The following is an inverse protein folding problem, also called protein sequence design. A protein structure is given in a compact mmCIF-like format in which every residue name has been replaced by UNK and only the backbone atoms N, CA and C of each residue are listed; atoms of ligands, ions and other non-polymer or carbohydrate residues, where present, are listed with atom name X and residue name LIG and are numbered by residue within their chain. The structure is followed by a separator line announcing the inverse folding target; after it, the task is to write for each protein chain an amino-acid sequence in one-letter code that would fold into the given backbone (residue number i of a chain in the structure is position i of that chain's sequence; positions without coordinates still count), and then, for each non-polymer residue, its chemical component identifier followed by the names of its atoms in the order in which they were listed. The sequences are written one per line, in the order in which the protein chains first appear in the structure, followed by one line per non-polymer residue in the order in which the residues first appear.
data_IF_772664823421
#
_entry.id   IF_772664823421
#
_cell.length_a   1.000
_cell.length_b   1.000
_cell.length_c   1.000
_cell.angle_alpha   90.00
_cell.angle_beta   90.00
_cell.angle_gamma   90.00
#
_symmetry.space_group_name_H-M   'P 1'
#
loop_
_entity.id
_entity.type
_entity.pdbx_description
1 polymer ?
#
# COMPACT_ATOMS: atom_id res chain seq x y z
N UNK A 1 30.83 -36.61 65.90
CA UNK A 1 30.86 -36.19 64.36
C UNK A 1 32.41 -37.16 63.69
N UNK A 2 32.52 -37.62 62.81
CA UNK A 2 33.78 -38.60 61.98
C UNK A 2 32.89 -39.60 61.32
N UNK A 3 32.69 -39.86 59.99
CA UNK A 3 33.33 -40.95 59.22
C UNK A 3 33.21 -42.57 59.33
N UNK A 4 32.37 -43.13 58.22
CA UNK A 4 32.43 -43.29 57.66
C UNK A 4 31.89 -44.10 56.33
N UNK A 5 31.28 -44.80 55.39
CA UNK A 5 31.65 -45.58 53.89
C UNK A 5 31.70 -46.52 54.49
N UNK A 6 31.08 -47.26 54.25
CA UNK A 6 31.09 -49.11 54.22
C UNK A 6 29.86 -49.22 54.22
N UNK A 7 29.04 -48.95 52.84
CA UNK A 7 27.76 -49.41 52.40
C UNK A 7 27.48 -49.36 50.92
N UNK A 8 28.88 -49.18 50.43
CA UNK A 8 28.67 -49.22 48.60
C UNK A 8 30.14 -49.81 48.17
N UNK A 9 29.41 -51.22 47.69
CA UNK A 9 30.45 -51.93 47.11
C UNK A 9 29.41 -52.79 47.32
N UNK A 10 28.80 -53.50 46.23
CA UNK A 10 27.93 -54.76 46.00
C UNK A 10 26.82 -55.19 45.54
N UNK A 11 26.10 -54.27 44.79
CA UNK A 11 24.77 -54.59 43.88
C UNK A 11 24.64 -54.02 42.66
N UNK A 12 25.85 -53.51 41.87
CA UNK A 12 25.89 -52.96 41.01
C UNK A 12 26.18 -54.34 39.57
N UNK A 13 25.20 -54.74 39.26
CA UNK A 13 25.38 -55.68 38.07
C UNK A 13 23.88 -56.24 37.92
N UNK A 14 23.11 -55.52 37.88
CA UNK A 14 22.24 -56.16 37.25
C UNK A 14 20.43 -55.22 36.58
N UNK A 15 20.65 -54.26 36.71
CA UNK A 15 19.62 -53.60 35.89
C UNK A 15 20.19 -52.72 34.63
N UNK A 16 21.13 -52.77 33.71
CA UNK A 16 21.72 -51.90 32.91
C UNK A 16 20.37 -53.08 31.25
N UNK A 17 20.30 -53.98 31.31
CA UNK A 17 19.50 -54.51 30.63
C UNK A 17 18.42 -54.35 29.86
N UNK A 18 17.42 -54.03 30.88
CA UNK A 18 15.93 -53.46 30.58
C UNK A 18 15.51 -52.04 29.94
N UNK A 19 16.51 -51.19 30.21
CA UNK A 19 16.19 -50.30 29.75
C UNK A 19 16.57 -49.60 28.33
N UNK A 20 17.29 -50.12 27.86
CA UNK A 20 17.74 -49.71 26.48
C UNK A 20 16.63 -50.66 25.31
N UNK A 21 16.08 -51.58 25.38
CA UNK A 21 14.28 -51.80 24.49
C UNK A 21 13.81 -50.98 24.75
N UNK A 22 12.95 -50.40 25.74
CA UNK A 22 11.83 -49.75 25.70
C UNK A 22 12.37 -48.20 25.44
N UNK A 23 13.05 -47.77 25.54
CA UNK A 23 13.93 -46.36 24.68
C UNK A 23 13.60 -46.26 23.20
N UNK A 24 14.25 -47.29 22.60
CA UNK A 24 13.96 -47.51 21.14
C UNK A 24 12.53 -47.95 20.69
N UNK A 25 12.11 -48.60 21.59
CA UNK A 25 10.67 -48.55 21.29
C UNK A 25 9.88 -47.39 21.30
N UNK A 26 9.61 -46.52 22.47
CA UNK A 26 8.97 -45.25 22.55
C UNK A 26 9.64 -44.14 21.49
N UNK A 27 10.99 -44.41 21.01
CA UNK A 27 11.08 -44.00 19.53
C UNK A 27 11.11 -44.20 18.34
N UNK A 28 10.75 -45.53 18.19
CA UNK A 28 10.18 -45.70 17.08
C UNK A 28 8.69 -45.79 17.27
N UNK A 29 7.73 -45.28 17.95
CA UNK A 29 6.55 -45.00 18.13
C UNK A 29 6.20 -43.65 17.81
N UNK A 30 6.91 -42.38 18.33
CA UNK A 30 7.76 -41.36 17.92
C UNK A 30 7.60 -40.69 16.61
N UNK A 31 8.65 -41.88 15.49
CA UNK A 31 8.74 -42.24 14.56
C UNK A 31 7.07 -42.20 13.32
N UNK A 32 6.65 -42.70 13.94
CA UNK A 32 5.54 -43.32 13.27
C UNK A 32 4.31 -42.67 13.07
N UNK A 33 4.13 -41.23 13.64
CA UNK A 33 3.18 -40.46 13.42
C UNK A 33 4.03 -39.14 12.67
N UNK A 34 4.35 -39.46 11.39
CA UNK A 34 4.14 -37.58 10.82
C UNK A 34 2.43 -37.41 11.10
N UNK A 35 2.30 -36.10 12.06
CA UNK A 35 1.43 -35.28 11.63
C UNK A 35 1.18 -34.48 10.83
N UNK A 36 -0.06 -35.78 10.02
CA UNK A 36 -0.47 -35.11 8.69
C UNK A 36 -1.44 -34.08 9.30
N UNK A 37 -0.70 -33.24 9.45
CA UNK A 37 -1.62 -31.72 8.87
C UNK A 37 -2.43 -32.70 7.69
N UNK A 38 -3.69 -33.54 7.84
CA UNK A 38 -4.49 -33.49 6.76
C UNK A 38 -5.30 -32.43 6.30
N UNK A 39 -5.04 -32.20 5.36
CA UNK A 39 -5.47 -31.42 4.05
C UNK A 39 -6.87 -31.48 4.46
N UNK A 40 -7.66 -30.37 4.78
CA UNK A 40 -9.04 -30.64 5.25
C UNK A 40 -9.78 -31.01 4.06
N UNK A 41 -10.66 -31.80 4.06
CA UNK A 41 -11.51 -32.91 3.14
C UNK A 41 -11.76 -31.82 1.65
N UNK A 42 -11.35 -32.38 0.56
CA UNK A 42 -10.77 -30.93 -1.11
C UNK A 42 -12.89 -31.10 -0.68
N UNK A 43 -13.61 -31.38 -0.37
CA UNK A 43 -15.64 -31.39 -0.33
C UNK A 43 -15.72 -30.18 0.73
N UNK A 44 -15.96 -29.44 0.76
CA UNK A 44 -16.58 -29.10 1.50
C UNK A 44 -17.57 -27.54 1.20
N UNK A 45 -18.09 -26.48 1.63
CA UNK A 45 -18.36 -25.27 1.66
C UNK A 45 -17.41 -24.60 2.20
N UNK A 46 -16.75 -23.41 0.79
CA UNK A 46 -15.57 -22.26 0.79
C UNK A 46 -16.28 -21.03 1.13
N UNK A 47 -15.45 -19.98 1.97
CA UNK A 47 -15.50 -18.13 1.50
C UNK A 47 -14.95 -17.92 1.35
N UNK A 48 -14.66 -17.04 0.02
CA UNK A 48 -14.15 -16.31 -0.37
C UNK A 48 -12.93 -14.90 0.24
N UNK A 49 -11.87 -14.79 0.15
CA UNK A 49 -11.21 -13.70 0.52
C UNK A 49 -10.06 -12.63 -0.20
N UNK A 50 -9.99 -11.91 0.06
CA UNK A 50 -9.05 -10.72 -0.66
C UNK A 50 -10.12 -10.38 -1.79
N UNK A 51 -9.50 -10.52 -3.04
CA UNK A 51 -10.17 -10.40 -3.74
C UNK A 51 -11.53 -11.08 -4.29
N UNK A 52 -11.61 -12.38 -3.44
CA UNK A 52 -12.72 -13.23 -3.84
C UNK A 52 -13.93 -13.01 -2.28
N UNK A 53 -13.61 -11.63 -1.86
CA UNK A 53 -14.58 -10.98 -0.62
C UNK A 53 -16.12 -11.30 -1.24
N UNK A 54 -16.88 -12.05 -0.28
CA UNK A 54 -18.43 -12.29 -0.61
C UNK A 54 -18.29 -13.27 -1.58
N UNK A 55 -17.79 -13.99 -2.39
CA UNK A 55 -17.92 -14.93 -3.27
C UNK A 55 -18.09 -16.44 -2.15
N UNK A 56 -18.82 -17.31 -2.86
CA UNK A 56 -18.71 -18.88 -1.84
C UNK A 56 -18.66 -19.74 -3.01
N UNK A 57 -18.18 -20.93 -2.50
CA UNK A 57 -17.68 -22.02 -3.76
C UNK A 57 -18.07 -23.15 -2.58
N UNK A 58 -18.76 -23.99 -3.40
CA UNK A 58 -19.15 -25.10 -2.42
C UNK A 58 -18.68 -26.18 -3.45
N UNK A 59 -17.67 -27.34 -2.82
CA UNK A 59 -17.65 -28.78 -3.82
C UNK A 59 -17.54 -29.91 -3.29
N UNK A 60 -17.89 -31.01 -3.83
CA UNK A 60 -18.44 -32.75 -3.63
C UNK A 60 -17.15 -33.21 -4.37
N UNK A 61 -16.49 -34.33 -3.93
CA UNK A 61 -15.84 -34.82 -4.73
C UNK A 61 -16.64 -36.57 -4.41
N UNK A 62 -16.45 -37.18 -5.80
CA UNK A 62 -16.73 -38.54 -5.93
C UNK A 62 -15.68 -39.29 -6.61
N UNK A 63 -14.98 -40.01 -5.91
CA UNK A 63 -13.39 -40.54 -6.55
C UNK A 63 -12.72 -39.40 -7.10
N UNK A 64 -12.93 -39.52 -8.18
CA UNK A 64 -11.75 -38.06 -9.14
C UNK A 64 -12.71 -36.87 -9.52
N UNK A 65 -13.50 -37.75 -9.66
CA UNK A 65 -15.13 -36.64 -10.44
C UNK A 65 -15.19 -35.33 -9.05
N UNK A 66 -15.29 -33.84 -9.57
CA UNK A 66 -15.14 -32.78 -8.56
C UNK A 66 -16.68 -32.38 -9.45
N UNK A 67 -17.46 -31.68 -7.95
CA UNK A 67 -18.77 -31.20 -8.99
C UNK A 67 -19.42 -30.01 -7.87
N UNK A 68 -19.82 -29.13 -8.07
CA UNK A 68 -19.78 -27.85 -7.32
C UNK A 68 -20.80 -26.48 -7.71
N UNK A 69 -20.66 -25.55 -7.25
CA UNK A 69 -21.17 -24.24 -7.25
C UNK A 69 -19.84 -23.33 -6.95
N UNK A 70 -20.25 -21.66 -7.64
CA UNK A 70 -19.45 -20.72 -7.59
C UNK A 70 -20.40 -19.59 -7.45
N UNK A 71 -20.66 -19.06 -6.38
CA UNK A 71 -21.38 -17.90 -6.33
C UNK A 71 -20.81 -16.58 -6.37
N UNK A 72 -21.07 -15.71 -7.31
CA UNK A 72 -20.47 -14.62 -6.92
C UNK A 72 -21.53 -13.26 -6.37
N UNK A 73 -20.65 -12.46 -5.69
CA UNK A 73 -21.70 -11.43 -5.02
C UNK A 73 -22.37 -10.31 -6.00
N UNK A 74 -22.35 -10.41 -6.92
CA UNK A 74 -23.74 -10.14 -7.86
C UNK A 74 -24.43 -10.41 -8.53
N UNK A 75 -24.64 -11.64 -7.67
CA UNK A 75 -25.28 -12.94 -7.92
C UNK A 75 -24.88 -13.65 -9.06
N UNK A 76 -24.42 -13.70 -10.12
CA UNK A 76 -23.90 -14.41 -10.95
C UNK A 76 -23.37 -15.80 -10.37
N UNK A 77 -23.59 -17.24 -10.35
CA UNK A 77 -23.66 -18.26 -10.21
C UNK A 77 -23.38 -18.97 -11.34
N UNK A 78 -21.88 -20.11 -11.15
CA UNK A 78 -21.77 -21.20 -11.89
C UNK A 78 -21.89 -22.34 -11.15
N UNK A 79 -22.38 -23.47 -12.26
CA UNK A 79 -22.13 -24.82 -11.89
C UNK A 79 -20.46 -25.63 -12.37
N UNK A 80 -19.81 -26.38 -11.01
CA UNK A 80 -18.55 -26.65 -11.28
C UNK A 80 -18.46 -28.31 -11.58
N UNK A 81 -17.82 -28.53 -12.60
CA UNK A 81 -17.96 -29.57 -13.19
C UNK A 81 -16.75 -29.88 -13.61
N UNK A 82 -15.71 -31.23 -13.26
CA UNK A 82 -14.20 -31.61 -13.66
C UNK A 82 -13.98 -32.74 -12.86
N UNK A 83 -12.16 -32.90 -12.80
CA UNK A 83 -11.53 -33.63 -12.25
C UNK A 83 -10.36 -33.63 -11.85
N UNK A 84 -10.14 -34.41 -10.16
CA UNK A 84 -8.54 -34.19 -9.63
C UNK A 84 -8.31 -34.70 -10.47
N UNK A 85 -6.50 -34.60 -10.59
CA UNK A 85 -5.41 -35.10 -10.93
C UNK A 85 -5.29 -36.53 -9.83
N UNK A 86 -5.43 -36.67 -8.81
CA UNK A 86 -5.44 -37.82 -7.62
C UNK A 86 -6.80 -38.01 -6.90
N UNK A 87 -6.73 -39.02 -5.78
CA UNK A 87 -7.86 -39.08 -5.20
C UNK A 87 -7.66 -38.30 -4.29
N UNK A 88 -6.37 -38.68 -3.50
CA UNK A 88 -6.23 -37.72 -2.23
C UNK A 88 -5.16 -36.55 -2.13
N UNK A 89 -4.51 -35.78 -3.30
CA UNK A 89 -3.47 -34.67 -3.50
C UNK A 89 -3.32 -34.34 -4.76
N UNK A 90 -3.74 -33.34 -5.00
CA UNK A 90 -3.30 -32.50 -6.24
C UNK A 90 -4.34 -31.57 -6.36
N UNK A 91 -4.30 -31.12 -7.96
CA UNK A 91 -5.34 -29.99 -8.69
C UNK A 91 -6.29 -30.76 -9.13
N UNK A 92 -7.74 -29.95 -9.09
CA UNK A 92 -8.63 -30.36 -9.69
C UNK A 92 -8.88 -29.25 -11.12
N UNK A 93 -9.57 -29.09 -12.18
CA UNK A 93 -9.68 -28.77 -13.21
C UNK A 93 -10.69 -29.26 -13.91
N UNK A 94 -11.55 -28.35 -14.95
CA UNK A 94 -12.62 -28.27 -15.11
C UNK A 94 -13.30 -26.91 -16.01
N UNK A 95 -14.69 -27.24 -16.47
CA UNK A 95 -15.59 -26.11 -16.80
C UNK A 95 -16.46 -25.97 -15.38
N UNK A 96 -16.52 -24.17 -15.96
CA UNK A 96 -17.71 -23.74 -15.09
C UNK A 96 -19.07 -23.30 -15.91
N UNK A 97 -20.23 -24.21 -16.00
CA UNK A 97 -21.06 -23.66 -16.60
C UNK A 97 -22.26 -22.32 -15.46
N UNK A 98 -22.27 -21.08 -16.75
CA UNK A 98 -23.96 -20.38 -15.97
C UNK A 98 -25.05 -21.46 -16.29
N UNK A 99 -25.90 -21.12 -15.21
CA UNK A 99 -27.58 -21.56 -14.63
C UNK A 99 -28.05 -22.03 -16.10
N UNK A 100 -27.66 -23.02 -16.91
CA UNK A 100 -28.65 -23.68 -17.73
C UNK A 100 -28.26 -23.77 -19.04
N UNK A 101 -26.47 -23.33 -19.17
CA UNK A 101 -26.07 -23.42 -20.84
C UNK A 101 -24.53 -23.62 -21.15
N UNK A 102 -24.03 -23.98 -22.05
CA UNK A 102 -23.08 -24.13 -22.41
C UNK A 102 -21.74 -23.94 -20.99
N UNK A 103 -20.81 -24.10 -21.17
CA UNK A 103 -19.56 -24.00 -20.51
C UNK A 103 -19.08 -22.82 -20.77
N UNK A 104 -19.37 -21.50 -19.68
CA UNK A 104 -18.84 -20.06 -20.34
C UNK A 104 -17.82 -19.65 -19.26
N UNK A 105 -17.20 -20.71 -18.80
CA UNK A 105 -15.55 -20.63 -18.54
C UNK A 105 -14.95 -21.91 -17.67
N UNK A 106 -13.59 -21.67 -17.40
CA UNK A 106 -13.18 -23.16 -16.81
C UNK A 106 -12.39 -22.78 -15.98
N UNK A 107 -12.13 -23.72 -14.67
CA UNK A 107 -11.39 -23.42 -13.46
C UNK A 107 -10.15 -24.66 -13.44
N UNK A 108 -9.43 -24.05 -12.87
CA UNK A 108 -7.70 -24.82 -11.59
C UNK A 108 -8.31 -24.45 -10.50
N UNK A 109 -7.99 -25.39 -9.59
CA UNK A 109 -8.27 -25.43 -7.88
C UNK A 109 -6.91 -26.38 -7.96
N UNK A 110 -6.37 -25.20 -6.85
CA UNK A 110 -5.38 -25.79 -5.89
C UNK A 110 -5.35 -26.20 -4.53
N UNK A 111 -5.35 -26.95 -3.88
CA UNK A 111 -5.20 -27.15 -2.45
C UNK A 111 -4.03 -26.33 -1.35
N UNK A 112 -4.81 -25.89 -0.45
CA UNK A 112 -3.98 -25.35 -0.04
C UNK A 112 -4.59 -25.36 1.68
N UNK A 113 -3.23 -25.20 2.65
CA UNK A 113 -3.38 -26.01 4.02
C UNK A 113 -4.49 -25.41 4.70
N UNK A 114 -5.06 -24.46 5.02
CA UNK A 114 -6.63 -23.94 4.96
C UNK A 114 -7.72 -23.43 4.27
N UNK A 115 -7.78 -23.96 2.99
CA UNK A 115 -8.70 -23.83 2.04
C UNK A 115 -7.87 -23.75 0.78
N UNK A 116 -8.52 -22.88 -0.84
CA UNK A 116 -8.06 -23.53 -1.99
C UNK A 116 -8.17 -22.17 -2.82
N UNK A 117 -7.24 -22.35 -3.74
CA UNK A 117 -7.10 -21.44 -4.64
C UNK A 117 -7.70 -21.45 -6.20
N UNK A 118 -8.43 -21.01 -6.61
CA UNK A 118 -9.40 -21.06 -7.81
C UNK A 118 -8.81 -19.74 -8.70
N UNK A 119 -8.20 -20.51 -9.76
CA UNK A 119 -7.87 -19.69 -10.87
C UNK A 119 -9.23 -20.22 -12.14
N UNK A 120 -10.05 -18.92 -12.07
CA UNK A 120 -11.35 -18.99 -13.46
C UNK A 120 -10.90 -18.41 -14.09
N UNK A 121 -10.93 -19.00 -15.64
CA UNK A 121 -10.60 -18.49 -17.09
C UNK A 121 -12.01 -18.43 -17.85
N UNK A 122 -11.92 -17.30 -18.18
CA UNK A 122 -13.05 -17.24 -19.14
C UNK A 122 -13.05 -17.75 -20.52
N UNK A 123 -14.51 -18.06 -20.87
CA UNK A 123 -14.16 -18.60 -22.16
C UNK A 123 -14.08 -17.72 -23.19
N UNK A 124 -14.02 -17.81 -24.59
CA UNK A 124 -13.82 -17.29 -25.99
C UNK A 124 -14.82 -17.24 -26.37
N UNK A 125 -15.64 -16.29 -27.14
CA UNK A 125 -16.26 -16.96 -28.13
C UNK A 125 -16.78 -17.75 -28.88
N UNK A 126 -15.36 -18.39 -29.35
CA UNK A 126 -15.34 -19.29 -29.79
C UNK A 126 -15.49 -20.83 -28.73
N UNK A 127 -15.39 -20.73 -27.43
CA UNK A 127 -15.64 -21.57 -26.56
C UNK A 127 -14.43 -21.72 -25.96
N UNK A 128 -13.13 -21.70 -26.67
CA UNK A 128 -11.68 -21.74 -26.19
C UNK A 128 -11.56 -20.81 -24.81
N UNK A 129 -10.66 -21.37 -23.60
CA UNK A 129 -10.39 -20.76 -22.34
C UNK A 129 -9.38 -19.41 -22.56
N UNK A 130 -9.82 -18.01 -22.34
CA UNK A 130 -8.88 -16.90 -22.26
C UNK A 130 -8.33 -16.64 -21.30
N UNK A 131 -6.90 -17.18 -21.44
CA UNK A 131 -5.71 -16.96 -20.15
C UNK A 131 -5.46 -15.83 -19.74
N UNK A 132 -5.68 -14.59 -20.69
CA UNK A 132 -5.31 -13.50 -20.65
C UNK A 132 -5.77 -12.66 -20.02
N UNK A 133 -7.52 -13.35 -19.88
CA UNK A 133 -8.88 -12.70 -18.83
C UNK A 133 -9.03 -13.24 -17.45
N UNK A 134 -7.80 -14.34 -17.44
CA UNK A 134 -8.08 -15.47 -16.28
C UNK A 134 -7.81 -14.16 -14.52
N UNK A 135 -8.91 -14.62 -13.80
CA UNK A 135 -8.91 -14.16 -12.36
C UNK A 135 -8.14 -15.61 -10.92
N UNK A 136 -7.45 -14.88 -10.23
CA UNK A 136 -7.41 -15.84 -9.73
C UNK A 136 -8.53 -15.67 -8.11
N UNK A 137 -8.62 -16.25 -7.10
CA UNK A 137 -9.76 -16.29 -6.12
C UNK A 137 -9.01 -17.26 -4.83
N UNK A 138 -8.92 -16.52 -3.68
CA UNK A 138 -8.45 -17.24 -2.81
C UNK A 138 -9.71 -17.92 -1.67
N UNK A 139 -9.94 -18.73 -1.35
CA UNK A 139 -11.36 -19.53 -0.50
C UNK A 139 -10.56 -20.09 0.77
N UNK A 140 -11.01 -19.97 2.22
CA UNK A 140 -11.06 -20.38 2.99
C UNK A 140 -12.36 -21.46 3.25
N UNK A 141 -12.07 -22.79 4.22
CA UNK A 141 -12.69 -23.62 4.33
C UNK A 141 -13.59 -23.53 5.45
N UNK A 142 -15.13 -23.23 4.71
CA UNK A 142 -16.35 -22.93 5.81
C UNK A 142 -16.33 -23.27 7.36
N UNK A 143 -16.11 -22.50 8.40
CA UNK A 143 -15.90 -23.61 9.93
C UNK A 143 -14.81 -23.51 9.87
N UNK A 144 -13.69 -23.13 9.35
CA UNK A 144 -11.87 -22.55 9.43
C UNK A 144 -12.40 -21.66 9.80
N UNK A 145 -12.69 -20.85 10.99
CA UNK A 145 -12.02 -19.90 11.74
C UNK A 145 -10.55 -19.79 11.42
N UNK A 146 -9.80 -19.01 10.66
CA UNK A 146 -8.33 -18.90 11.39
C UNK A 146 -8.63 -18.35 12.71
N UNK A 147 -7.88 -19.46 13.96
CA UNK A 147 -8.07 -19.05 15.29
C UNK A 147 -6.96 -17.77 15.38
N UNK A 148 -7.51 -16.85 14.71
CA UNK A 148 -6.85 -15.20 15.46
C UNK A 148 -7.51 -15.13 16.34
N UNK A 149 -6.57 -15.67 17.66
CA UNK A 149 -6.67 -15.12 18.50
C UNK A 149 -7.00 -13.59 18.98
N UNK A 150 -7.51 -12.80 19.46
CA UNK A 150 -7.46 -11.47 20.01
C UNK A 150 -5.86 -10.51 19.18
N UNK A 151 -4.78 -11.32 19.81
CA UNK A 151 -3.54 -11.05 19.57
C UNK A 151 -2.77 -11.39 17.86
N UNK A 152 -3.43 -11.62 17.28
CA UNK A 152 -3.37 -12.34 15.88
C UNK A 152 -4.44 -11.07 15.26
N UNK A 153 -4.56 -10.35 15.97
CA UNK A 153 -5.85 -8.91 15.05
C UNK A 153 -4.18 -8.10 14.19
N UNK A 154 -3.51 -8.19 14.29
CA UNK A 154 -2.37 -7.34 13.65
C UNK A 154 -2.45 -7.68 12.21
N UNK A 155 -3.65 -6.79 11.39
CA UNK A 155 -3.94 -6.66 10.18
C UNK A 155 -2.51 -6.50 9.60
N UNK A 156 -0.80 -5.88 10.44
CA UNK A 156 -0.03 -5.29 10.13
C UNK A 156 0.65 -6.73 10.21
N UNK A 157 2.32 -6.51 9.37
CA UNK A 157 3.46 -7.41 9.80
C UNK A 157 4.16 -6.92 10.88
N UNK A 158 4.62 -7.11 11.79
CA UNK A 158 5.82 -7.07 12.67
C UNK A 158 6.59 -6.05 12.26
N UNK A 159 7.09 -5.21 12.95
CA UNK A 159 7.94 -3.83 12.52
C UNK A 159 9.32 -4.46 12.72
N UNK A 160 10.66 -3.87 12.16
CA UNK A 160 11.61 -3.90 13.09
C UNK A 160 11.57 -3.39 14.22
N UNK A 161 12.18 -3.80 15.20
CA UNK A 161 12.43 -3.02 16.86
C UNK A 161 13.60 -1.83 16.41
N UNK A 162 14.39 -1.38 15.59
CA UNK A 162 15.57 -0.70 15.89
C UNK A 162 15.32 0.35 14.32
N UNK A 163 16.10 1.46 14.00
CA UNK A 163 15.95 2.12 13.26
C UNK A 163 16.52 1.35 11.76
N UNK A 164 15.45 1.48 10.56
CA UNK A 164 16.06 0.91 9.51
C UNK A 164 16.44 1.67 8.67
N UNK A 165 17.01 0.94 7.31
CA UNK A 165 17.22 1.76 6.58
C UNK A 165 15.83 2.50 5.39
N UNK A 166 15.79 3.39 4.80
CA UNK A 166 14.90 4.33 3.51
C UNK A 166 14.64 2.84 2.39
N UNK A 167 15.48 1.83 2.50
CA UNK A 167 14.49 1.20 1.56
C UNK A 167 13.77 0.32 2.11
N UNK A 168 14.08 -0.13 3.08
CA UNK A 168 13.28 -1.10 3.86
C UNK A 168 12.12 -0.47 4.79
N UNK A 169 12.21 0.84 4.49
CA UNK A 169 10.83 1.52 5.20
C UNK A 169 10.14 1.88 3.70
N UNK A 170 10.46 2.13 3.19
CA UNK A 170 9.53 1.87 1.66
C UNK A 170 9.14 0.79 1.29
N UNK A 171 9.90 -0.55 1.87
CA UNK A 171 9.11 -1.03 1.14
C UNK A 171 8.00 -1.97 2.49
N UNK A 172 8.40 -1.64 3.58
CA UNK A 172 7.17 -1.96 4.67
C UNK A 172 6.21 -0.96 5.46
N UNK A 173 6.38 0.34 5.16
CA UNK A 173 5.70 1.16 5.85
C UNK A 173 4.03 0.27 5.09
N UNK A 174 3.74 -0.15 4.68
CA UNK A 174 2.27 -0.40 3.40
C UNK A 174 1.54 -1.43 4.74
N UNK A 175 2.51 -2.24 5.21
CA UNK A 175 2.06 -3.08 5.78
C UNK A 175 2.61 -3.11 7.64
N UNK A 176 2.44 -2.22 7.95
CA UNK A 176 2.91 -1.78 9.25
C UNK A 176 2.18 -0.82 9.95
N UNK A 177 1.91 -1.09 11.08
CA UNK A 177 1.00 -0.46 11.90
C UNK A 177 1.22 1.16 11.57
N UNK A 178 0.18 2.25 11.99
CA UNK A 178 0.06 3.56 11.88
C UNK A 178 1.08 3.99 12.71
N UNK A 179 1.44 3.24 13.99
CA UNK A 179 1.94 3.80 15.01
C UNK A 179 3.87 2.93 14.51
N UNK A 180 3.73 2.06 14.46
CA UNK A 180 5.31 1.58 13.80
C UNK A 180 5.41 2.77 12.30
N UNK A 181 4.97 2.74 11.35
CA UNK A 181 5.47 3.42 10.50
C UNK A 181 5.46 5.10 10.78
N UNK A 182 4.57 6.00 11.99
CA UNK A 182 5.55 6.84 12.49
C UNK A 182 6.77 6.77 13.01
N UNK A 183 6.83 5.85 14.43
CA UNK A 183 8.48 5.64 14.46
C UNK A 183 9.59 5.62 13.74
N UNK A 184 8.99 4.69 12.93
CA UNK A 184 9.98 4.10 12.07
C UNK A 184 10.69 5.74 11.07
N UNK A 185 9.01 5.90 10.72
CA UNK A 185 9.60 7.34 9.56
C UNK A 185 10.40 8.82 10.66
N UNK A 186 10.06 8.90 11.62
CA UNK A 186 10.91 9.50 12.83
C UNK A 186 12.13 9.48 12.99
N UNK A 187 12.17 8.37 12.94
CA UNK A 187 14.17 7.57 13.48
C UNK A 187 14.55 7.83 11.63
N UNK A 188 14.40 7.59 10.47
CA UNK A 188 15.13 8.00 9.67
C UNK A 188 15.98 9.38 9.85
N UNK A 189 16.99 8.95 8.71
CA UNK A 189 18.26 10.63 8.84
C UNK A 189 17.24 11.59 7.97
N UNK A 190 17.51 12.74 8.18
CA UNK A 190 16.74 13.78 7.67
C UNK A 190 16.76 14.20 6.57
N UNK A 191 18.03 13.93 5.77
CA UNK A 191 18.19 13.54 3.84
C UNK A 191 17.21 12.71 3.57
N UNK A 192 16.69 11.42 4.50
CA UNK A 192 16.25 10.32 3.65
C UNK A 192 14.50 10.84 3.87
N UNK A 193 14.42 11.77 5.19
CA UNK A 193 13.12 11.85 5.12
C UNK A 193 12.04 13.39 4.15
N UNK A 194 13.30 13.85 3.79
CA UNK A 194 13.76 15.51 3.39
C UNK A 194 13.70 14.36 1.72
N UNK A 195 13.72 13.60 1.40
CA UNK A 195 13.55 12.57 -0.32
C UNK A 195 11.81 12.61 -0.16
N UNK A 196 11.74 11.61 0.11
CA UNK A 196 10.20 11.26 0.40
C UNK A 196 9.24 12.23 0.19
N UNK A 197 9.59 13.98 0.88
CA UNK A 197 9.29 15.22 1.20
C UNK A 197 8.75 15.68 0.06
N UNK A 198 9.93 15.35 -0.95
CA UNK A 198 9.96 15.79 -2.28
C UNK A 198 9.02 15.27 -3.69
N UNK A 199 8.45 14.15 -3.16
CA UNK A 199 7.16 13.23 -4.08
C UNK A 199 5.73 13.58 -3.55
N UNK A 200 4.97 14.28 -4.07
CA UNK A 200 3.69 14.75 -3.39
C UNK A 200 2.49 13.71 -3.24
N UNK A 201 2.61 12.27 -4.26
CA UNK A 201 1.83 11.51 -3.89
C UNK A 201 2.51 10.64 -2.50
N UNK A 202 3.64 10.18 -2.60
CA UNK A 202 4.69 9.35 -1.24
C UNK A 202 4.29 10.09 0.21
N UNK A 203 4.19 11.67 -0.13
CA UNK A 203 4.40 12.74 1.06
C UNK A 203 2.68 12.47 1.40
N UNK A 204 2.07 12.67 0.57
CA UNK A 204 0.35 12.63 0.96
C UNK A 204 0.15 11.04 1.26
N UNK A 205 0.14 10.19 0.81
CA UNK A 205 -0.38 8.92 1.39
C UNK A 205 0.54 8.40 2.90
N UNK A 206 1.81 8.71 2.55
CA UNK A 206 2.94 8.42 4.80
C UNK A 206 2.32 9.76 5.02
N UNK A 207 1.69 11.11 4.51
CA UNK A 207 1.25 11.66 5.84
C UNK A 207 -0.41 11.45 6.11
N UNK A 208 -1.00 10.82 5.67
CA UNK A 208 -2.24 10.00 5.88
C UNK A 208 -2.39 8.67 6.99
N UNK A 209 -1.05 8.16 7.08
CA UNK A 209 -0.75 6.86 7.93
C UNK A 209 -0.19 7.57 9.31
N UNK A 210 0.75 8.85 9.17
CA UNK A 210 0.87 9.63 10.34
C UNK A 210 -0.18 10.04 11.07
N UNK A 211 -0.93 10.18 10.12
CA UNK A 211 -2.16 10.79 11.12
C UNK A 211 -3.46 9.93 11.40
N UNK A 212 -3.23 9.06 10.94
CA UNK A 212 -3.98 7.78 11.67
C UNK A 212 -3.07 7.19 12.45
N UNK A 213 -2.12 7.51 12.78
CA UNK A 213 -1.06 7.01 14.15
C UNK A 213 -1.28 8.08 15.06
N UNK A 214 -2.20 9.23 14.89
CA UNK A 214 -1.88 10.30 16.14
C UNK A 214 -0.86 10.15 17.16
N UNK A 215 0.32 10.28 17.16
CA UNK A 215 1.15 10.05 18.02
C UNK A 215 0.91 11.37 19.23
N UNK A 216 1.73 10.98 20.26
CA UNK A 216 1.60 11.58 21.47
C UNK A 216 2.05 12.81 21.06
N UNK A 217 1.32 13.63 22.33
CA UNK A 217 1.96 15.68 21.58
C UNK A 217 3.48 15.38 22.59
N UNK A 218 4.34 15.94 21.51
CA UNK A 218 5.45 16.81 22.02
C UNK A 218 6.74 15.62 21.75
N UNK A 219 6.15 13.92 21.27
CA UNK A 219 6.79 12.88 20.61
C UNK A 219 8.01 13.19 19.64
N UNK A 220 8.89 12.47 19.04
CA UNK A 220 9.92 12.68 17.97
C UNK A 220 9.16 12.67 17.22
N UNK A 221 7.23 11.69 16.78
CA UNK A 221 6.78 11.50 15.48
C UNK A 221 5.82 12.27 15.56
N UNK A 222 5.28 12.84 16.32
CA UNK A 222 4.58 14.13 16.70
C UNK A 222 4.91 15.23 15.88
N UNK A 223 6.31 15.58 16.26
CA UNK A 223 7.11 16.67 15.38
C UNK A 223 7.77 16.58 14.13
N UNK A 224 7.86 15.05 13.45
CA UNK A 224 7.68 15.44 12.82
C UNK A 224 6.73 14.87 11.39
N UNK A 225 5.60 14.53 12.01
CA UNK A 225 4.39 15.01 11.79
C UNK A 225 3.56 16.28 11.76
N UNK A 226 4.21 17.19 12.81
CA UNK A 226 3.97 18.49 12.75
C UNK A 226 4.52 19.11 11.61
N UNK A 227 6.35 19.37 11.43
CA UNK A 227 6.61 19.65 10.30
C UNK A 227 6.23 19.33 8.78
N UNK A 228 5.59 17.90 8.87
CA UNK A 228 4.74 17.78 7.69
C UNK A 228 3.39 18.66 7.34
N UNK A 229 2.64 18.61 8.12
CA UNK A 229 1.40 19.27 8.39
C UNK A 229 1.37 20.98 7.97
N UNK A 230 2.69 21.48 8.60
CA UNK A 230 2.87 22.95 8.33
C UNK A 230 3.05 23.14 6.69
N UNK A 231 4.33 21.91 5.86
CA UNK A 231 4.76 22.39 4.60
C UNK A 231 3.06 21.99 3.85
N UNK A 232 1.95 21.25 4.33
CA UNK A 232 1.05 20.53 3.66
C UNK A 232 0.13 21.99 3.90
N UNK A 233 0.09 22.50 4.86
CA UNK A 233 -0.75 23.91 5.17
C UNK A 233 -2.30 23.38 5.78
N UNK A 234 -2.34 21.90 6.22
CA UNK A 234 -3.36 21.25 6.49
C UNK A 234 -3.06 20.43 7.90
N UNK A 235 -4.42 20.80 8.78
CA UNK A 235 -4.47 19.28 9.98
C UNK A 235 -4.70 18.11 9.80
N UNK A 236 -4.52 16.97 10.43
CA UNK A 236 -4.87 15.49 10.44
C UNK A 236 -6.28 15.71 10.87
N UNK A 237 -7.16 16.51 11.45
CA UNK A 237 -8.69 16.34 11.51
C UNK A 237 -9.26 16.54 9.51
N UNK A 238 -8.67 17.25 9.39
CA UNK A 238 -9.45 17.89 8.02
C UNK A 238 -8.65 17.04 6.81
N UNK A 239 -7.02 16.45 7.03
CA UNK A 239 -7.07 15.61 6.50
C UNK A 239 -7.53 14.35 6.46
N UNK A 240 -7.92 13.56 7.29
CA UNK A 240 -8.29 12.14 7.37
C UNK A 240 -9.98 12.38 6.60
N UNK A 241 -10.53 13.54 6.94
CA UNK A 241 -12.08 13.75 6.60
C UNK A 241 -12.19 13.58 4.77
N UNK A 242 -10.71 14.32 4.11
CA UNK A 242 -10.29 14.46 2.78
C UNK A 242 -10.52 13.09 1.87
N UNK A 243 -9.11 12.19 3.13
CA UNK A 243 -9.14 10.77 2.56
C UNK A 243 -9.97 9.72 2.62
N UNK A 244 -10.97 9.90 3.58
CA UNK A 244 -12.70 8.58 3.52
C UNK A 244 -12.99 9.44 2.30
N UNK A 245 -13.21 10.51 1.77
CA UNK A 245 -14.65 11.17 0.80
C UNK A 245 -13.53 10.44 -0.29
N UNK A 246 -12.23 10.66 -0.40
CA UNK A 246 -11.31 10.23 -1.58
C UNK A 246 -11.72 8.82 -2.18
N UNK A 247 -11.30 8.02 -0.61
CA UNK A 247 -11.65 6.23 -0.76
C UNK A 247 -13.12 6.19 -1.58
N UNK A 248 -14.18 7.05 -0.75
CA UNK A 248 -15.47 6.99 -1.69
C UNK A 248 -15.38 7.04 -3.18
N UNK A 249 -14.66 8.39 -3.89
CA UNK A 249 -15.06 8.57 -4.93
C UNK A 249 -14.14 8.10 -6.19
N UNK A 250 -14.05 6.49 -5.77
CA UNK A 250 -13.48 5.47 -7.15
C UNK A 250 -11.97 5.56 -7.57
N UNK A 251 -11.41 6.51 -7.32
CA UNK A 251 -9.99 7.14 -7.92
C UNK A 251 -9.12 6.39 -7.03
N UNK A 252 -9.36 6.47 -5.86
CA UNK A 252 -8.56 5.94 -4.83
C UNK A 252 -7.56 5.03 -5.03
N UNK A 253 -7.60 4.57 -5.75
CA UNK A 253 -6.25 3.31 -6.32
C UNK A 253 -5.55 3.77 -7.19
N UNK A 254 -5.88 4.72 -7.98
CA UNK A 254 -5.12 5.43 -9.36
C UNK A 254 -3.98 6.55 -8.22
N UNK A 255 -4.57 6.89 -7.47
CA UNK A 255 -4.03 7.37 -5.83
C UNK A 255 -2.75 6.59 -5.26
N UNK A 256 -2.96 5.00 -5.11
CA UNK A 256 -2.20 4.35 -4.74
C UNK A 256 -0.84 4.12 -5.69
N UNK A 257 -1.52 3.90 -6.83
CA UNK A 257 -0.79 3.68 -8.24
C UNK A 257 0.60 4.15 -8.26
N UNK A 258 -0.18 5.91 -8.13
CA UNK A 258 1.10 7.23 -8.63
C UNK A 258 1.57 7.31 -6.77
N UNK A 259 1.39 7.37 -6.17
CA UNK A 259 2.47 7.21 -4.67
C UNK A 259 3.15 6.01 -5.28
N UNK A 260 3.05 5.08 -5.67
CA UNK A 260 3.91 3.59 -5.43
C UNK A 260 4.71 3.85 -6.81
N UNK A 261 4.27 4.65 -8.13
CA UNK A 261 5.56 5.14 -8.95
C UNK A 261 6.62 6.17 -8.49
N UNK A 262 6.07 7.01 -7.48
CA UNK A 262 7.02 7.95 -6.93
C UNK A 262 7.65 6.82 -5.64
N UNK A 263 7.23 6.04 -4.65
CA UNK A 263 8.62 5.60 -3.79
C UNK A 263 9.36 4.33 -4.49
N UNK A 264 8.97 4.32 -6.12
CA UNK A 264 10.12 3.54 -6.77
C UNK A 264 10.97 4.32 -7.00
N UNK A 265 10.63 5.70 -7.95
CA UNK A 265 11.55 6.55 -8.36
C UNK A 265 12.54 7.06 -6.85
N UNK A 266 11.69 7.42 -5.38
CA UNK A 266 12.83 7.44 -4.45
C UNK A 266 13.72 5.97 -3.98
N UNK A 267 13.51 5.18 -4.47
CA UNK A 267 14.18 3.73 -4.30
C UNK A 267 15.56 4.22 -5.31
N UNK A 268 14.85 3.96 -6.25
CA UNK A 268 16.09 4.54 -7.48
C UNK A 268 17.20 5.14 -7.22
N UNK A 269 16.30 6.24 -6.62
CA UNK A 269 17.44 7.75 -6.77
C UNK A 269 17.93 7.29 -5.25
N UNK A 270 17.83 6.70 -4.25
CA UNK A 270 18.72 5.77 -3.10
C UNK A 270 20.26 5.05 -3.78
N UNK A 271 19.30 4.59 -4.74
CA UNK A 271 20.35 2.72 -5.58
C UNK A 271 21.32 3.54 -6.31
N UNK A 272 20.98 4.60 -6.88
CA UNK A 272 21.91 5.70 -7.31
C UNK A 272 23.21 6.51 -6.51
N UNK A 273 22.27 7.02 -5.46
CA UNK A 273 23.57 7.63 -4.75
C UNK A 273 24.68 6.45 -4.13
N UNK A 274 23.97 5.78 -3.49
CA UNK A 274 24.99 3.96 -3.33
C UNK A 274 25.83 3.81 -4.64
N UNK A 275 25.19 4.02 -5.54
CA UNK A 275 26.08 3.56 -6.72
C UNK A 275 26.14 2.10 -6.96
N UNK A 276 24.48 1.63 -6.72
CA UNK A 276 24.26 0.32 -6.94
C UNK A 276 23.58 0.42 -8.66
N UNK A 277 23.42 1.53 -8.57
CA UNK A 277 22.98 1.62 -10.29
C UNK A 277 24.01 2.23 -11.27
N UNK A 278 23.63 1.72 -12.19
CA UNK A 278 24.53 2.52 -13.99
C UNK A 278 23.89 3.90 -14.05
N UNK A 279 25.15 4.78 -14.78
CA UNK A 279 24.73 5.88 -14.85
C UNK A 279 23.74 6.19 -15.95
N UNK A 280 23.90 5.12 -16.43
CA UNK A 280 22.03 5.71 -18.28
C UNK A 280 20.97 5.60 -16.81
N UNK A 281 20.81 4.86 -15.78
CA UNK A 281 19.54 4.57 -15.82
C UNK A 281 19.25 5.63 -14.32
N UNK A 282 20.28 6.33 -13.94
CA UNK A 282 20.54 7.14 -12.75
C UNK A 282 19.99 8.68 -13.35
N UNK A 283 20.38 8.99 -15.13
CA UNK A 283 20.44 9.61 -15.69
C UNK A 283 18.45 9.63 -16.01
N UNK A 284 18.06 8.58 -16.07
CA UNK A 284 16.65 8.41 -16.84
C UNK A 284 15.54 8.68 -15.41
N UNK A 285 16.32 8.29 -14.02
CA UNK A 285 15.57 8.59 -12.70
C UNK A 285 15.12 9.98 -12.14
N UNK A 286 16.77 10.83 -12.75
CA UNK A 286 16.63 12.00 -12.53
C UNK A 286 15.39 12.78 -13.62
N UNK A 287 15.53 12.23 -15.27
CA UNK A 287 14.77 12.87 -16.58
C UNK A 287 12.88 12.72 -15.48
N UNK A 288 13.12 11.28 -14.88
CA UNK A 288 11.38 10.84 -14.46
C UNK A 288 11.19 11.61 -13.65
N UNK A 289 11.82 11.86 -12.20
CA UNK A 289 11.77 12.43 -11.28
C UNK A 289 11.47 13.94 -10.89
N UNK A 290 12.51 14.76 -11.72
CA UNK A 290 12.74 16.06 -11.78
C UNK A 290 11.28 16.73 -11.94
N UNK A 291 10.87 16.32 -12.70
CA UNK A 291 9.10 17.37 -13.77
C UNK A 291 7.99 16.65 -12.35
N UNK A 292 8.13 15.62 -11.74
CA UNK A 292 7.24 15.57 -10.38
C UNK A 292 7.31 16.19 -9.00
N UNK A 293 8.70 16.82 -8.97
CA UNK A 293 9.19 17.27 -7.89
C UNK A 293 8.79 18.84 -8.48
N UNK A 294 8.73 19.27 -9.66
CA UNK A 294 8.92 20.77 -10.09
C UNK A 294 7.28 21.06 -9.87
N UNK A 295 6.56 20.15 -10.03
CA UNK A 295 5.22 20.27 -10.02
C UNK A 295 4.42 19.30 -9.14
N UNK A 296 5.01 19.92 -7.60
CA UNK A 296 4.58 19.36 -6.59
C UNK A 296 2.97 19.87 -5.84
N UNK A 297 2.45 19.30 -5.76
CA UNK A 297 1.21 19.49 -5.29
C UNK A 297 0.99 19.22 -3.50
N UNK A 298 -0.06 20.16 -3.22
CA UNK A 298 -0.46 19.66 -1.65
C UNK A 298 -1.05 18.45 -1.24
N UNK A 299 -1.21 17.79 -0.29
CA UNK A 299 -1.96 16.75 -0.31
C UNK A 299 -3.36 16.87 -0.25
N UNK A 300 -4.08 18.11 0.28
CA UNK A 300 -5.22 18.29 0.00
C UNK A 300 -5.91 18.46 -0.87
N UNK A 301 -5.20 18.88 -1.89
CA UNK A 301 -5.57 19.43 -3.44
C UNK A 301 -5.30 18.16 -4.35
N UNK A 302 -4.83 17.37 -3.68
CA UNK A 302 -5.20 15.79 -4.37
C UNK A 302 -6.04 14.74 -3.84
N UNK A 303 -6.35 14.96 -2.43
CA UNK A 303 -7.45 14.35 -2.27
C UNK A 303 -8.82 14.74 -2.54
N UNK A 304 -9.29 16.25 -2.61
CA UNK A 304 -10.00 16.94 -3.32
C UNK A 304 -10.55 16.45 -5.00
N UNK A 305 -9.25 16.37 -5.77
CA UNK A 305 -9.43 16.17 -6.99
C UNK A 305 -9.86 14.64 -6.53
N UNK A 306 -9.63 13.73 -6.01
CA UNK A 306 -10.40 12.40 -5.75
C UNK A 306 -11.34 12.03 -5.34
N UNK A 307 -11.89 12.96 -4.54
CA UNK A 307 -13.15 12.87 -4.02
C UNK A 307 -14.67 13.37 -5.07
N UNK A 308 -14.32 13.80 -6.08
CA UNK A 308 -14.83 14.78 -7.23
C UNK A 308 -15.73 15.72 -7.04
N UNK A 309 -16.68 16.65 -7.52
CA UNK A 309 -17.05 17.56 -7.84
C UNK A 309 -18.11 17.93 -6.98
N UNK A 310 -18.66 16.49 -6.57
CA UNK A 310 -20.08 16.87 -5.78
C UNK A 310 -19.59 16.94 -4.28
N UNK A 311 -18.12 16.26 -3.62
CA UNK A 311 -17.32 16.74 -2.40
C UNK A 311 -17.09 17.87 -1.84
N UNK A 312 -17.73 18.91 -2.63
CA UNK A 312 -17.94 20.70 -1.80
C UNK A 312 -18.08 20.60 -0.27
N UNK A 313 -17.27 21.30 0.38
CA UNK A 313 -17.07 21.45 1.74
C UNK A 313 -18.14 21.22 2.01
N UNK A 314 -18.56 20.62 2.96
CA UNK A 314 -19.32 21.24 4.11
C UNK A 314 -19.00 22.32 4.46
N UNK A 315 -19.53 23.20 4.36
CA UNK A 315 -19.12 24.58 4.91
C UNK A 315 -19.39 24.33 6.17
N UNK A 316 -18.56 24.72 7.35
CA UNK A 316 -18.50 24.82 8.56
C UNK A 316 -19.24 26.14 8.67
N UNK A 317 -20.78 25.87 8.78
CA UNK A 317 -22.23 27.01 9.62
C UNK A 317 -21.06 27.45 10.59
N UNK A 318 -20.13 28.53 10.45
CA UNK A 318 -19.80 29.17 11.67
C UNK A 318 -21.46 29.37 12.71
N UNK A 319 -22.01 28.66 13.47
CA UNK A 319 -22.58 28.75 14.40
C UNK A 319 -22.29 30.10 15.19
N UNK A 320 -22.65 31.43 14.97
CA UNK A 320 -22.27 32.68 15.49
C UNK A 320 -22.41 32.35 17.16
N UNK A 321 -21.01 32.46 17.93
CA UNK A 321 -20.96 32.33 19.61
C UNK A 321 -22.37 32.54 19.81
N UNK A 322 -23.23 32.27 20.41
CA UNK A 322 -24.82 32.87 20.59
C UNK A 322 -24.30 33.67 21.59
N UNK A 323 -24.48 35.40 21.84
CA UNK A 323 -24.15 36.34 22.10
C UNK A 323 -24.56 35.94 23.71
N UNK A 324 -23.70 36.13 24.56
CA UNK A 324 -23.67 35.66 25.77
C UNK A 324 -24.42 37.40 26.43
N UNK A 325 -25.40 37.09 26.84
CA UNK A 325 -26.35 38.10 27.16
C UNK A 325 -26.00 39.08 28.28
N UNK A 326 -25.33 40.14 27.16
CA UNK A 326 -24.92 40.82 28.59
C UNK A 326 -26.45 41.38 29.72
N UNK A 327 -26.21 41.53 31.17
CA UNK A 327 -27.26 42.24 32.20
C UNK A 327 -27.04 43.66 31.67
N UNK A 328 -28.47 43.63 31.38
CA UNK A 328 -28.67 45.09 31.74
C UNK A 328 -27.72 46.01 33.13
N UNK A 329 -27.25 46.64 33.24
CA UNK A 329 -26.74 47.86 34.28
C UNK A 329 -27.09 49.11 33.92
N UNK A 330 -27.67 49.52 35.05
CA UNK A 330 -28.69 50.44 35.28
C UNK A 330 -27.94 51.91 34.53
N UNK A 331 -28.37 53.02 34.61
CA UNK A 331 -28.36 54.35 34.07
C UNK A 331 -27.81 55.35 35.06
N UNK A 332 -27.11 55.82 35.34
CA UNK A 332 -26.26 57.02 35.90
C UNK A 332 -25.34 58.14 35.51
N UNK A 333 -25.92 59.03 34.33
CA UNK A 333 -25.91 60.17 35.03
C UNK A 333 -24.97 60.82 35.06
N UNK A 334 -24.46 61.85 33.97
CA UNK A 334 -23.56 63.09 34.19
C UNK A 334 -22.61 63.27 34.33
N UNK A 335 -20.77 63.42 33.08
CA UNK A 335 -20.80 64.73 33.20
C UNK A 335 -19.39 65.17 32.20
N UNK A 336 -19.48 65.97 31.61
CA UNK A 336 -18.43 66.15 31.61
C UNK A 336 -17.15 66.01 29.96
N UNK A 337 -17.41 66.44 29.07
CA UNK A 337 -15.52 66.40 27.97
C UNK A 337 -14.99 67.57 28.36
N UNK A 338 -14.05 67.66 27.75
CA UNK A 338 -14.01 67.65 26.45
C UNK A 338 -12.63 67.42 25.13
N UNK A 339 -12.98 67.46 23.62
CA UNK A 339 -11.85 67.76 22.82
C UNK A 339 -10.80 67.04 22.11
N UNK A 340 -10.36 66.49 21.54
CA UNK A 340 -9.78 67.13 19.95
C UNK A 340 -9.71 66.28 18.55
N UNK A 341 -10.23 67.58 18.13
CA UNK A 341 -10.25 67.55 16.72
C UNK A 341 -10.03 66.22 15.61
N UNK A 342 -11.15 65.86 15.02
CA UNK A 342 -11.10 65.48 13.78
C UNK A 342 -10.93 66.46 12.58
N UNK A 343 -9.99 66.07 11.26
CA UNK A 343 -10.97 66.11 10.03
C UNK A 343 -10.61 64.97 9.04
N UNK A 344 -11.86 63.99 8.83
CA UNK A 344 -12.49 64.58 7.61
C UNK A 344 -12.26 63.90 6.39
N UNK A 345 -12.37 62.57 5.52
CA UNK A 345 -12.81 62.57 4.49
C UNK A 345 -12.42 62.95 2.90
N UNK A 346 -11.25 61.93 2.61
CA UNK A 346 -11.31 62.60 0.79
C UNK A 346 -11.26 61.12 0.00
N UNK A 347 -12.24 60.55 -1.01
CA UNK A 347 -12.57 60.24 -1.53
C UNK A 347 -11.70 59.05 -2.50
N UNK A 348 -12.28 57.62 -3.04
CA UNK A 348 -11.58 57.18 -4.11
C UNK A 348 -11.12 58.45 -5.21
N UNK A 349 -10.03 57.41 -6.23
CA UNK A 349 -9.86 57.34 -7.72
C UNK A 349 -8.90 56.05 -8.18
N UNK A 350 -8.43 55.71 -9.53
CA UNK A 350 -8.57 54.27 -9.28
C UNK A 350 -6.80 54.54 -9.64
N UNK A 351 -6.19 53.15 -9.69
CA UNK A 351 -4.56 52.88 -10.08
C UNK A 351 -5.51 52.49 -11.76
N UNK A 352 -3.55 52.76 -12.34
CA UNK A 352 -3.88 53.06 -13.22
C UNK A 352 -2.70 51.77 -13.87
N UNK A 353 -3.00 50.35 -14.88
CA UNK A 353 -2.96 49.69 -15.24
C UNK A 353 -1.31 49.71 -16.21
N UNK A 354 -0.26 48.74 -15.61
CA UNK A 354 0.98 48.76 -17.01
C UNK A 354 1.87 48.99 -15.96
N UNK A 355 3.00 47.96 -16.31
CA UNK A 355 5.00 47.67 -16.30
C UNK A 355 4.59 47.23 -15.15
N UNK A 356 5.26 45.90 -15.33
CA UNK A 356 6.60 45.29 -16.02
C UNK A 356 6.89 44.09 -16.04
N UNK A 357 7.76 42.90 -16.89
CA UNK A 357 8.59 41.89 -16.92
C UNK A 357 9.63 42.36 -16.00
N UNK A 358 10.24 41.47 -15.39
CA UNK A 358 11.68 41.21 -14.86
C UNK A 358 12.16 41.03 -15.68
N UNK A 359 13.69 41.95 -15.79
CA UNK A 359 14.66 41.92 -16.71
C UNK A 359 15.81 41.08 -15.78
N UNK A 360 16.63 40.06 -16.58
CA UNK A 360 17.31 39.55 -15.59
C UNK A 360 18.83 40.37 -15.44
N UNK A 361 19.45 40.37 -14.04
CA UNK A 361 20.57 41.02 -13.83
C UNK A 361 21.81 40.47 -14.49
N UNK A 362 23.07 41.78 -14.90
CA UNK A 362 23.92 41.05 -15.57
C UNK A 362 24.80 40.35 -14.37
N UNK A 363 25.00 38.75 -14.98
CA UNK A 363 26.57 38.77 -14.21
C UNK A 363 28.10 39.21 -14.46
N UNK A 364 29.07 39.27 -13.33
CA UNK A 364 29.85 40.37 -14.12
C UNK A 364 31.09 39.13 -14.43
N UNK A 365 31.92 39.25 -15.73
CA UNK A 365 32.74 38.94 -16.51
C UNK A 365 33.82 39.36 -16.06
N UNK A 366 35.13 38.46 -16.02
CA UNK A 366 36.46 39.10 -16.21
C UNK A 366 37.27 37.39 -16.33
N UNK A 367 37.51 37.29 -17.23
CA UNK A 367 38.06 37.36 -18.72
C UNK A 367 38.80 36.50 -19.39
N UNK A 368 38.48 36.89 -20.65
CA UNK A 368 39.90 35.90 -21.87
C UNK A 368 39.24 34.66 -22.32
N UNK A 369 39.07 34.21 -23.26
CA UNK A 369 39.57 33.21 -24.19
C UNK A 369 38.42 32.87 -25.45
N UNK A 370 38.18 33.31 -26.77
CA UNK A 370 38.27 32.95 -27.75
C UNK A 370 36.93 32.12 -28.72
N UNK A 371 36.53 33.09 -29.74
CA UNK A 371 35.57 32.55 -30.62
C UNK A 371 34.43 32.21 -30.61
N UNK A 372 33.63 33.59 -31.14
CA UNK A 372 31.76 33.38 -31.71
C UNK A 372 32.49 32.70 -33.04
N UNK A 373 30.90 32.37 -33.51
CA UNK A 373 30.12 32.47 -34.81
C UNK A 373 29.20 31.46 -34.99
N UNK A 374 27.89 31.76 -35.08
CA UNK A 374 27.15 31.58 -35.96
C UNK A 374 26.05 30.07 -35.64
N UNK A 375 24.68 30.21 -35.84
CA UNK A 375 24.26 29.51 -36.29
C UNK A 375 23.51 29.76 -37.46
N UNK A 376 23.55 28.88 -38.42
CA UNK A 376 22.78 28.86 -39.71
C UNK A 376 22.51 27.45 -39.90
N UNK A 377 21.72 26.92 -40.65
CA UNK A 377 21.49 25.20 -41.08
C UNK A 377 21.66 25.09 -42.39
N UNK A 378 22.50 23.85 -42.81
CA UNK A 378 21.91 23.27 -44.18
C UNK A 378 22.43 21.90 -44.03
N UNK A 379 21.70 20.65 -43.82
CA UNK A 379 22.28 19.57 -44.20
C UNK A 379 21.24 18.71 -44.53
N UNK A 380 20.22 18.16 -45.85
CA UNK A 380 19.37 16.96 -45.93
C UNK A 380 20.01 16.83 -47.24
N UNK A 381 20.13 15.34 -47.72
CA UNK A 381 19.82 14.25 -47.33
C UNK A 381 21.13 13.13 -47.28
N UNK A 382 21.09 11.92 -46.27
CA UNK A 382 21.94 10.57 -46.97
C UNK A 382 21.10 9.52 -47.18
N UNK A 383 20.70 9.09 -48.23
CA UNK A 383 19.77 8.02 -48.85
C UNK A 383 20.29 6.81 -48.15
N UNK A 384 19.43 5.68 -46.90
CA UNK A 384 19.66 4.74 -46.54
C UNK A 384 18.84 3.57 -47.54
N UNK A 385 19.35 3.62 -48.77
CA UNK A 385 18.63 2.28 -49.27
C UNK A 385 17.81 0.99 -48.30
N UNK A 386 16.81 0.25 -49.18
CA UNK A 386 16.48 -0.96 -48.48
C UNK A 386 17.56 -2.12 -48.13
N UNK A 387 17.62 -2.35 -47.06
CA UNK A 387 17.71 -4.25 -46.57
C UNK A 387 17.75 -4.05 -45.13
N UNK A 388 16.89 -4.53 -44.58
CA UNK A 388 16.58 -6.22 -44.01
C UNK A 388 15.72 -5.98 -42.74
N UNK A 389 14.65 -6.99 -42.59
CA UNK A 389 13.69 -7.62 -41.35
C UNK A 389 14.62 -7.50 -40.13
N UNK A 390 14.68 -7.12 -39.50
CA UNK A 390 14.90 -6.88 -37.98
C UNK A 390 13.46 -7.22 -36.99
N UNK A 391 12.91 -8.38 -37.22
CA UNK A 391 11.90 -9.09 -36.04
C UNK A 391 13.06 -8.63 -35.47
N UNK A 392 11.81 -8.25 -34.51
CA UNK A 392 11.67 -8.44 -32.64
C UNK A 392 11.21 -9.76 -32.24
N UNK A 393 12.38 -10.31 -31.35
CA UNK A 393 11.88 -11.89 -31.37
C UNK A 393 10.49 -11.46 -30.06
N UNK A 394 9.25 -11.50 -31.04
CA UNK A 394 8.16 -11.67 -30.06
C UNK A 394 8.51 -13.43 -29.47
N UNK A 395 8.54 -13.77 -28.42
CA UNK A 395 8.34 -14.83 -27.71
C UNK A 395 7.04 -15.62 -28.37
N UNK A 396 7.11 -16.56 -28.67
CA UNK A 396 6.07 -17.43 -29.61
C UNK A 396 5.00 -19.02 -28.88
N UNK A 397 4.24 -19.16 -28.86
CA UNK A 397 3.49 -19.66 -27.89
C UNK A 397 3.38 -20.94 -26.82
#
# INVERSE_FOLDING_TARGET
MMWGLAARCAAIGRQGAARAPFALLLFVLAAAFPGALGAAPFSGAYDGIGDAAGMTLTLSQVERRVVGSLAFPNGAAYTLNGERQEHASGTAQGALASRGGEPGAYFHIEERPLGLQLLFIPATAAGEPDLGMSSEYSFLKRGVRPTVTDEAKSRYRPAPEGPVDILVFLDGFRGWSPDDTARLFAALPEPQRALILLYDHATAELMWRLCEAAPDEGSPEDRRLSDMQERQQIDCAAYLRLVERAKEGGLFREFLRRSQFQLELIRATVLCDRGETGAARCADVSALGAPLILRWRRADAIMRELAGPDAEPERMEDTPPAAAAVPAEEELSEAEAPETEAPQAEALEPLPESYGTPVPMPRPSDGEGEAVSDFEPDATPLAAETVGDHRLPLARP
#
